data_IF_483449045313
#
_entry.id   IF_483449045313
#
_cell.length_a   1.000
_cell.length_b   1.000
_cell.length_c   1.000
_cell.angle_alpha   90.00
_cell.angle_beta   90.00
_cell.angle_gamma   90.00
#
_symmetry.space_group_name_H-M   'P 1'
#
loop_
_entity.id
_entity.type
_entity.pdbx_description
1 polymer ?
#
# COMPACT_ATOMS: atom_id res chain seq x y z
N UNK A 1 -10.94 53.75 19.19
CA UNK A 1 -11.72 52.12 20.38
C UNK A 1 -12.50 51.42 19.71
N UNK A 2 -13.29 51.60 18.91
CA UNK A 2 -14.06 50.60 18.05
C UNK A 2 -13.22 49.99 16.92
N UNK A 3 -12.11 50.77 16.57
CA UNK A 3 -11.59 49.63 14.95
C UNK A 3 -10.72 48.58 15.89
N UNK A 4 -10.48 49.00 17.07
CA UNK A 4 -9.13 47.71 17.37
C UNK A 4 -9.95 46.67 17.71
N UNK A 5 -11.38 47.00 18.07
CA UNK A 5 -12.46 45.50 18.53
C UNK A 5 -12.81 44.81 17.04
N UNK A 6 -13.12 45.35 16.12
CA UNK A 6 -13.38 44.96 14.70
C UNK A 6 -12.05 44.12 14.20
N UNK A 7 -10.40 44.94 14.68
CA UNK A 7 -9.54 44.13 14.22
C UNK A 7 -9.51 42.85 14.73
N UNK A 8 -10.05 42.90 16.36
CA UNK A 8 -9.63 41.51 17.18
C UNK A 8 -10.98 40.42 16.44
N UNK A 9 -11.83 41.29 16.25
CA UNK A 9 -13.07 40.43 15.62
C UNK A 9 -12.54 39.84 14.73
N UNK A 10 -12.00 39.95 13.55
CA UNK A 10 -11.52 39.39 12.08
C UNK A 10 -10.22 38.74 12.60
N UNK A 11 -9.71 39.35 13.67
CA UNK A 11 -8.27 38.07 14.11
C UNK A 11 -8.87 36.91 14.45
N UNK A 12 -9.86 36.96 15.15
CA UNK A 12 -10.78 36.11 15.67
C UNK A 12 -11.23 34.61 14.16
N UNK A 13 -12.08 35.99 13.05
CA UNK A 13 -12.95 35.21 12.64
C UNK A 13 -11.58 34.18 11.71
N UNK A 14 -10.59 34.56 11.55
CA UNK A 14 -9.34 34.45 10.77
C UNK A 14 -9.02 33.28 11.23
N UNK A 15 -8.58 32.99 12.78
CA UNK A 15 -8.05 32.09 13.82
C UNK A 15 -8.96 31.26 13.62
N UNK A 16 -10.25 31.07 13.83
CA UNK A 16 -11.52 30.41 13.60
C UNK A 16 -11.56 29.28 12.43
N UNK A 17 -11.46 30.41 11.21
CA UNK A 17 -11.88 29.69 9.86
C UNK A 17 -10.20 28.98 9.77
N UNK A 18 -9.02 29.34 9.66
CA UNK A 18 -7.92 28.40 9.83
C UNK A 18 -7.90 26.96 10.87
N UNK A 19 -8.31 27.08 11.97
CA UNK A 19 -8.72 25.93 12.86
C UNK A 19 -10.05 24.78 11.79
N UNK A 20 -10.83 25.28 11.77
CA UNK A 20 -12.04 24.80 10.78
C UNK A 20 -10.95 24.05 9.82
N UNK A 21 -10.76 24.74 8.78
CA UNK A 21 -9.56 24.21 7.90
C UNK A 21 -9.04 22.99 8.07
N UNK A 22 -8.24 23.01 8.79
CA UNK A 22 -7.46 22.27 9.64
C UNK A 22 -7.80 21.30 10.17
N UNK A 23 -8.96 21.52 11.19
CA UNK A 23 -10.08 20.03 11.78
C UNK A 23 -10.56 19.59 10.47
N UNK A 24 -10.67 19.80 9.19
CA UNK A 24 -11.20 19.32 8.22
C UNK A 24 -10.45 18.34 7.50
N UNK A 25 -9.46 19.12 7.19
CA UNK A 25 -8.24 18.50 6.35
C UNK A 25 -7.71 17.32 7.16
N UNK A 26 -7.17 17.28 8.85
CA UNK A 26 -7.01 16.13 9.71
C UNK A 26 -8.23 14.96 9.60
N UNK A 27 -9.61 15.77 9.99
CA UNK A 27 -10.64 14.50 9.49
C UNK A 27 -10.35 14.24 8.18
N UNK A 28 -10.21 14.37 7.18
CA UNK A 28 -10.48 13.80 5.93
C UNK A 28 -9.01 13.10 5.52
N UNK A 29 -8.11 13.10 6.28
CA UNK A 29 -6.61 12.75 6.44
C UNK A 29 -6.60 11.27 6.89
N UNK A 30 -7.50 11.59 8.31
CA UNK A 30 -7.80 10.54 9.12
C UNK A 30 -8.45 9.20 8.70
N UNK A 31 -9.34 10.25 7.61
CA UNK A 31 -10.93 8.96 6.99
C UNK A 31 -9.99 8.34 6.00
N UNK A 32 -9.23 9.08 4.92
CA UNK A 32 -7.96 8.33 4.70
C UNK A 32 -7.21 7.20 5.12
N UNK A 33 -6.58 7.45 5.89
CA UNK A 33 -5.63 6.95 6.37
C UNK A 33 -6.69 5.33 7.29
N UNK A 34 -7.95 6.10 7.57
CA UNK A 34 -8.76 4.64 8.45
C UNK A 34 -8.97 3.64 7.01
N UNK A 35 -9.28 4.50 6.10
CA UNK A 35 -9.53 3.32 4.68
C UNK A 35 -7.94 2.57 4.34
N UNK A 36 -7.16 3.53 4.55
CA UNK A 36 -6.17 2.42 4.42
C UNK A 36 -5.35 1.63 5.33
N UNK A 37 -5.77 1.45 7.11
CA UNK A 37 -5.79 0.86 7.69
C UNK A 37 -6.90 -0.51 7.39
N UNK A 38 -8.21 -0.51 7.39
CA UNK A 38 -9.30 -1.00 6.60
C UNK A 38 -9.02 -2.10 5.72
N UNK A 39 -8.27 -1.13 4.44
CA UNK A 39 -7.99 -2.20 3.64
C UNK A 39 -6.95 -3.15 3.87
N UNK A 40 -6.01 -2.88 4.65
CA UNK A 40 -4.79 -3.44 5.01
C UNK A 40 -5.02 -4.48 6.14
N UNK A 41 -5.94 -4.38 6.94
CA UNK A 41 -6.24 -5.10 8.02
C UNK A 41 -7.33 -6.37 7.07
N UNK A 42 -8.23 -5.79 6.08
CA UNK A 42 -9.23 -6.65 5.23
C UNK A 42 -8.70 -7.48 4.42
N UNK A 43 -8.05 -6.88 3.62
CA UNK A 43 -6.74 -7.62 2.92
C UNK A 43 -5.47 -7.93 3.56
N UNK A 44 -5.81 -9.56 4.45
CA UNK A 44 -4.95 -10.75 5.02
C UNK A 44 -4.64 -11.47 3.62
N UNK A 45 -4.15 -11.01 3.18
CA UNK A 45 -2.92 -11.56 2.57
C UNK A 45 -1.87 -10.67 1.87
N UNK A 46 -1.24 -9.79 2.57
CA UNK A 46 -0.07 -9.04 1.79
C UNK A 46 0.68 -10.63 0.89
N UNK A 47 -0.17 -10.54 -0.38
CA UNK A 47 0.76 -11.53 -1.58
C UNK A 47 2.15 -10.48 -1.29
N UNK A 48 3.04 -11.63 -1.19
CA UNK A 48 4.49 -11.97 -1.32
C UNK A 48 4.65 -10.42 -2.32
N UNK A 49 5.03 -9.07 -2.71
CA UNK A 49 5.79 -8.79 -3.33
C UNK A 49 6.58 -9.49 -3.83
N UNK A 50 6.85 -10.33 -4.61
CA UNK A 50 7.78 -11.05 -5.40
C UNK A 50 8.63 -11.13 -6.07
N UNK A 51 10.14 -10.03 -5.22
CA UNK A 51 10.86 -9.21 -5.54
C UNK A 51 11.64 -10.36 -6.36
N UNK A 52 11.40 -9.97 -8.09
CA UNK A 52 12.24 -11.06 -8.50
C UNK A 52 13.93 -11.42 -8.24
N UNK A 53 13.65 -12.31 -7.58
CA UNK A 53 14.98 -12.79 -6.95
C UNK A 53 15.98 -13.06 -8.27
N UNK A 54 17.06 -11.93 -8.21
CA UNK A 54 18.30 -12.59 -9.02
C UNK A 54 18.56 -13.83 -9.57
N UNK A 55 17.84 -14.16 -10.90
CA UNK A 55 18.38 -15.67 -11.28
C UNK A 55 19.66 -16.04 -10.90
N UNK A 56 19.87 -17.07 -9.67
CA UNK A 56 21.56 -17.22 -9.62
C UNK A 56 21.22 -18.77 -10.76
N UNK A 57 22.76 -18.60 -10.75
CA UNK A 57 22.74 -19.55 -12.14
C UNK A 57 22.39 -21.07 -11.74
N UNK A 58 21.86 -21.44 -12.08
CA UNK A 58 21.32 -22.87 -11.65
C UNK A 58 22.60 -24.19 -11.72
N UNK A 59 23.03 -24.35 -10.62
CA UNK A 59 24.00 -25.83 -10.95
C UNK A 59 23.10 -26.77 -12.01
N UNK A 60 24.51 -27.64 -12.26
CA UNK A 60 24.36 -28.36 -13.27
C UNK A 60 23.39 -29.28 -12.73
N UNK A 61 23.14 -30.05 -11.16
CA UNK A 61 22.89 -30.81 -10.60
C UNK A 61 21.03 -30.27 -10.17
N UNK A 62 20.52 -29.13 -10.41
CA UNK A 62 19.05 -28.57 -10.30
C UNK A 62 19.11 -28.35 -12.29
N UNK A 63 19.42 -28.48 -12.90
CA UNK A 63 18.87 -28.41 -14.68
C UNK A 63 18.96 -29.97 -14.40
N UNK A 64 19.40 -30.81 -14.33
CA UNK A 64 19.35 -32.17 -14.25
C UNK A 64 17.77 -32.76 -13.51
N UNK A 65 17.76 -32.23 -12.72
CA UNK A 65 16.56 -32.71 -11.78
C UNK A 65 15.22 -31.76 -12.21
N UNK A 66 15.29 -30.38 -12.81
CA UNK A 66 14.20 -29.79 -13.79
C UNK A 66 14.05 -30.68 -15.23
N UNK A 67 14.89 -30.82 -15.72
CA UNK A 67 15.00 -31.84 -17.20
C UNK A 67 14.31 -32.95 -16.55
N UNK A 68 15.06 -33.76 -15.84
CA UNK A 68 14.43 -34.67 -15.38
C UNK A 68 12.74 -35.17 -14.92
N UNK A 69 12.63 -34.12 -14.34
CA UNK A 69 10.97 -34.21 -13.88
C UNK A 69 9.74 -33.58 -15.42
N UNK A 70 10.78 -32.93 -16.26
CA UNK A 70 10.03 -32.53 -16.93
C UNK A 70 9.91 -33.76 -17.71
N UNK A 71 10.61 -34.15 -18.40
CA UNK A 71 11.17 -35.58 -19.49
C UNK A 71 10.13 -36.93 -18.55
N UNK A 72 9.81 -37.08 -17.24
CA UNK A 72 8.63 -37.67 -16.81
C UNK A 72 7.40 -37.48 -16.83
N UNK A 73 7.14 -36.18 -16.84
CA UNK A 73 5.70 -35.73 -17.27
C UNK A 73 5.61 -35.45 -18.29
N UNK A 74 6.24 -35.50 -19.81
CA UNK A 74 6.33 -35.77 -21.00
C UNK A 74 5.97 -37.23 -21.34
N UNK A 75 6.69 -38.03 -20.21
CA UNK A 75 6.59 -39.68 -20.57
C UNK A 75 5.48 -40.05 -20.45
N UNK A 76 4.90 -39.41 -19.24
CA UNK A 76 3.56 -40.13 -18.86
C UNK A 76 2.33 -39.72 -19.45
N UNK A 77 2.50 -38.10 -20.27
CA UNK A 77 1.73 -37.80 -21.16
C UNK A 77 1.62 -38.61 -22.35
N UNK A 78 2.99 -39.07 -22.94
CA UNK A 78 2.63 -39.64 -23.93
C UNK A 78 2.50 -41.42 -24.39
N UNK A 79 1.81 -41.79 -23.25
CA UNK A 79 1.64 -42.86 -23.11
C UNK A 79 -0.24 -43.14 -22.67
N UNK A 80 -0.81 -42.40 -23.18
CA UNK A 80 -2.20 -42.00 -23.40
C UNK A 80 -2.67 -42.31 -24.85
#
# INVERSE_FOLDING_TARGET
MRDTQLLLDGLVLTGVGIGFVFAFLTLLVASMTLMSLLLRRFASDPLPLTTPKPASPLSDTELVAVISTAVHRYRRHKRS
#
